data_IF_093658735234
#
_entry.id   IF_093658735234
#
_cell.length_a   1.000
_cell.length_b   1.000
_cell.length_c   1.000
_cell.angle_alpha   90.00
_cell.angle_beta   90.00
_cell.angle_gamma   90.00
#
_symmetry.space_group_name_H-M   'P 1'
#
loop_
_entity.id
_entity.type
_entity.pdbx_description
1 polymer ?
#
# COMPACT_ATOMS: atom_id res chain seq x y z
N UNK A 1 -20.29 -8.41 3.26
CA UNK A 1 -18.99 -9.20 3.52
C UNK A 1 -17.80 -8.73 4.52
N UNK A 2 -17.79 -8.95 5.49
CA UNK A 2 -16.52 -8.31 6.68
C UNK A 2 -15.13 -8.68 6.42
N UNK A 3 -14.28 -7.66 6.45
CA UNK A 3 -12.87 -7.67 6.12
C UNK A 3 -12.05 -8.54 6.90
N UNK A 4 -11.49 -9.66 6.31
CA UNK A 4 -10.55 -10.84 7.14
C UNK A 4 -9.89 -10.16 7.62
N UNK A 5 -10.20 -10.04 9.59
CA UNK A 5 -9.00 -9.38 10.79
C UNK A 5 -9.27 -10.47 11.55
N UNK A 6 -7.94 -10.25 11.89
CA UNK A 6 -7.08 -10.97 12.96
C UNK A 6 -6.50 -9.85 14.25
N UNK A 7 -7.15 -9.64 15.24
CA UNK A 7 -6.36 -8.56 16.29
C UNK A 7 -5.70 -9.31 16.85
N UNK A 8 -4.82 -8.08 17.35
CA UNK A 8 -3.69 -9.00 18.30
C UNK A 8 -4.33 -9.07 19.72
N UNK A 9 -4.53 -10.67 20.13
CA UNK A 9 -5.47 -11.24 20.90
C UNK A 9 -4.50 -11.14 22.50
N UNK A 10 -3.33 -10.63 23.00
CA UNK A 10 -2.35 -10.37 23.94
C UNK A 10 -2.37 -9.82 24.95
N UNK A 11 -3.13 -8.88 24.14
CA UNK A 11 -3.79 -7.45 24.92
C UNK A 11 -5.34 -7.09 25.08
N UNK A 12 -6.15 -6.93 25.99
CA UNK A 12 -7.03 -6.29 26.01
C UNK A 12 -7.95 -5.05 24.60
N UNK A 13 -6.58 -4.00 25.37
CA UNK A 13 -6.94 -2.92 25.12
C UNK A 13 -6.29 -3.07 22.98
N UNK A 14 -5.48 -3.68 22.79
CA UNK A 14 -5.11 -3.58 21.00
C UNK A 14 -6.19 -4.40 20.55
N UNK A 15 -7.11 -5.42 21.11
CA UNK A 15 -8.23 -6.17 20.75
C UNK A 15 -9.22 -5.38 19.75
N UNK A 16 -9.20 -4.05 20.58
CA UNK A 16 -9.79 -3.16 20.02
C UNK A 16 -9.74 -1.67 18.80
N UNK A 17 -8.40 -1.85 18.90
CA UNK A 17 -7.68 -1.03 17.51
C UNK A 17 -7.20 -1.95 16.42
N UNK A 18 -7.72 -0.74 15.42
CA UNK A 18 -7.23 -0.89 14.32
C UNK A 18 -5.98 -1.60 13.94
N UNK A 19 -5.62 -2.32 13.13
CA UNK A 19 -4.69 -2.97 12.56
C UNK A 19 -4.04 -1.89 11.66
N UNK A 20 -2.44 -1.64 11.59
CA UNK A 20 -2.13 -0.70 10.67
C UNK A 20 -0.66 -1.13 10.10
N UNK A 21 -1.04 -1.11 8.48
CA UNK A 21 0.61 -1.91 7.82
C UNK A 21 0.66 -0.34 7.16
N UNK A 22 2.17 -0.21 7.08
CA UNK A 22 3.36 0.61 6.08
C UNK A 22 4.04 -0.23 5.73
N UNK A 23 4.17 0.47 4.15
CA UNK A 23 5.46 0.07 3.33
C UNK A 23 6.06 1.60 3.19
N UNK A 24 7.51 1.32 3.42
CA UNK A 24 8.45 2.04 2.79
C UNK A 24 9.04 1.82 1.47
N UNK A 25 8.82 2.22 0.49
CA UNK A 25 8.79 1.84 -0.71
C UNK A 25 9.63 2.82 -1.76
N UNK A 26 11.28 2.51 -2.55
CA UNK A 26 11.86 2.76 -3.14
C UNK A 26 11.79 2.47 -4.54
N UNK A 27 11.11 4.02 -5.23
CA UNK A 27 10.90 3.78 -6.37
C UNK A 27 12.18 4.57 -7.16
N UNK A 28 12.68 4.12 -8.48
CA UNK A 28 14.03 5.12 -8.73
C UNK A 28 14.89 5.58 -7.67
N UNK A 29 14.88 7.10 -7.35
CA UNK A 29 15.67 7.97 -6.25
C UNK A 29 14.43 8.05 -5.66
N UNK A 30 13.15 8.29 -5.44
CA UNK A 30 11.99 8.84 -4.71
C UNK A 30 11.67 7.57 -3.90
N UNK A 31 11.38 8.11 -2.44
CA UNK A 31 10.91 7.16 -1.51
C UNK A 31 9.68 7.69 -0.52
N UNK A 32 8.68 6.49 -0.63
CA UNK A 32 7.20 6.84 -0.39
C UNK A 32 6.86 5.73 1.16
N UNK A 33 6.33 6.72 1.60
CA UNK A 33 5.88 5.92 2.58
C UNK A 33 3.87 5.15 2.43
N UNK A 34 3.62 4.30 2.04
CA UNK A 34 2.29 3.95 1.72
C UNK A 34 1.77 3.13 2.97
N UNK A 35 0.27 3.07 3.54
CA UNK A 35 -0.05 2.96 4.49
C UNK A 35 -1.79 2.70 4.50
N UNK A 36 -2.22 1.78 5.26
CA UNK A 36 -3.37 1.94 5.69
C UNK A 36 -3.80 1.27 6.66
N UNK A 37 -4.95 1.97 7.97
CA UNK A 37 -5.21 1.45 9.01
C UNK A 37 -7.02 0.11 8.76
N UNK A 38 -6.96 -0.95 9.75
CA UNK A 38 -7.84 -1.35 9.17
C UNK A 38 -8.65 -2.16 10.55
N UNK A 39 -9.90 -2.59 10.13
CA UNK A 39 -10.58 -3.43 11.24
C UNK A 39 -11.43 -4.15 10.35
N UNK A 40 -12.48 -5.21 11.13
CA UNK A 40 -13.20 -5.99 10.42
C UNK A 40 -14.51 -5.27 9.67
N UNK A 41 -14.85 -4.13 10.14
CA UNK A 41 -15.94 -3.57 9.50
C UNK A 41 -15.44 -2.41 8.47
N UNK A 42 -14.19 -1.72 8.55
CA UNK A 42 -13.78 -0.97 7.20
C UNK A 42 -12.32 -1.02 7.47
N UNK A 43 -11.79 -0.22 6.02
CA UNK A 43 -10.67 0.83 5.86
C UNK A 43 -10.57 2.13 6.63
N UNK A 44 -10.17 2.34 8.11
CA UNK A 44 -10.30 3.41 8.51
C UNK A 44 -9.74 4.55 7.77
N UNK A 45 -8.48 4.53 7.55
CA UNK A 45 -7.42 5.31 6.72
C UNK A 45 -6.55 4.48 5.47
N UNK A 46 -6.20 5.44 4.82
CA UNK A 46 -5.59 5.18 3.99
C UNK A 46 -4.82 6.71 3.40
N UNK A 47 -3.24 6.11 3.28
CA UNK A 47 -2.57 7.44 2.82
C UNK A 47 -0.87 7.24 1.86
N UNK A 48 -0.63 8.24 1.17
CA UNK A 48 0.14 8.31 0.17
C UNK A 48 1.14 9.25 0.35
N UNK A 49 2.47 8.99 1.04
CA UNK A 49 3.45 10.54 1.22
C UNK A 49 4.91 9.72 0.05
N UNK A 50 5.08 11.00 -0.31
CA UNK A 50 6.29 11.19 -0.97
C UNK A 50 7.27 11.62 0.22
N UNK A 51 8.31 10.66 0.47
CA UNK A 51 9.19 11.20 1.67
C UNK A 51 10.72 12.12 1.20
N UNK A 52 10.69 13.12 1.72
CA UNK A 52 11.67 14.12 1.26
C UNK A 52 12.65 14.73 2.45
N UNK A 53 14.02 15.11 2.11
CA UNK A 53 14.84 15.49 2.97
C UNK A 53 14.04 16.40 4.09
N UNK A 54 13.79 17.57 3.83
CA UNK A 54 13.21 18.18 4.23
C UNK A 54 11.07 18.37 4.89
N UNK A 55 10.78 18.05 3.88
CA UNK A 55 9.09 18.12 4.15
C UNK A 55 8.90 16.81 3.40
N UNK A 56 7.39 15.84 3.90
CA UNK A 56 7.10 15.00 3.55
C UNK A 56 5.88 15.61 2.34
N UNK A 57 5.62 15.09 1.31
CA UNK A 57 4.46 15.42 0.06
C UNK A 57 3.06 14.43 0.82
N UNK A 58 2.06 14.60 0.82
CA UNK A 58 0.99 14.19 1.00
C UNK A 58 0.84 14.18 -0.29
N UNK A 59 0.42 12.90 -1.53
CA UNK A 59 -0.09 12.73 -2.35
C UNK A 59 -1.85 12.24 -1.87
N UNK A 60 -2.19 11.36 -1.19
CA UNK A 60 -3.67 11.47 -0.82
C UNK A 60 -3.43 11.03 0.48
N UNK A 61 -4.58 11.48 1.16
CA UNK A 61 -5.06 11.46 2.65
C UNK A 61 -6.36 10.85 2.47
N UNK A 62 -6.77 9.62 2.79
CA UNK A 62 -8.12 9.13 3.00
C UNK A 62 -8.53 8.55 4.53
N UNK A 63 -9.83 9.06 4.90
CA UNK A 63 -10.44 8.98 6.20
C UNK A 63 -12.07 8.52 6.37
N UNK A 64 -12.14 7.38 6.76
CA UNK A 64 -13.68 6.57 7.17
C UNK A 64 -14.06 7.33 8.29
N UNK A 65 -14.52 8.31 8.97
CA UNK A 65 -15.48 8.85 9.92
C UNK A 65 -16.63 7.58 10.41
N UNK A 66 -16.57 6.83 12.02
CA UNK A 66 -17.16 5.90 11.91
C UNK A 66 -18.49 6.70 11.93
N UNK A 67 -19.08 7.95 12.71
CA UNK A 67 -20.68 8.35 13.14
C UNK A 67 -21.43 8.36 11.88
N UNK A 68 -20.85 9.00 10.79
CA UNK A 68 -21.19 9.62 9.12
C UNK A 68 -21.11 8.74 8.04
N UNK A 69 -20.77 7.27 8.63
CA UNK A 69 -20.46 6.73 6.94
C UNK A 69 -19.61 7.69 5.71
N UNK A 70 -19.13 8.77 6.34
CA UNK A 70 -18.93 10.03 5.30
C UNK A 70 -17.08 9.53 5.57
N UNK A 71 -16.29 9.52 4.52
CA UNK A 71 -15.27 9.36 3.71
C UNK A 71 -14.59 10.80 3.44
N UNK A 72 -13.93 10.99 3.78
CA UNK A 72 -13.12 12.22 3.85
C UNK A 72 -11.53 12.06 3.15
N UNK A 73 -11.29 12.92 1.92
CA UNK A 73 -10.36 12.76 1.37
C UNK A 73 -9.48 13.78 1.02
N UNK A 74 -8.22 13.53 0.80
CA UNK A 74 -7.35 14.97 0.16
C UNK A 74 -6.60 14.25 -0.82
N UNK A 75 -6.54 14.71 -2.46
CA UNK A 75 -5.95 14.36 -3.28
C UNK A 75 -4.75 15.76 -3.48
N UNK A 76 -3.33 15.48 -3.58
CA UNK A 76 -2.79 16.89 -4.42
C UNK A 76 -2.02 16.11 -5.23
N UNK A 77 -2.51 15.28 -5.98
CA UNK A 77 -2.10 15.23 -7.33
C UNK A 77 -2.95 16.42 -8.28
N UNK A 78 -1.40 17.08 -9.53
CA UNK A 78 -2.34 17.77 -9.94
C UNK A 78 -2.43 17.65 -11.60
N UNK A 79 -3.69 17.05 -11.68
CA UNK A 79 -4.27 16.51 -13.11
C UNK A 79 -4.73 17.92 -13.31
N UNK A 80 -5.17 17.37 -14.64
CA UNK A 80 -6.35 18.46 -15.66
C UNK A 80 -7.12 18.36 -14.10
N UNK A 81 -7.95 19.76 -14.66
CA UNK A 81 -9.15 19.54 -14.21
C UNK A 81 -10.25 18.97 -13.85
N UNK A 82 -10.59 18.22 -15.12
CA UNK A 82 -11.96 17.08 -15.51
C UNK A 82 -11.00 15.70 -14.97
N UNK A 83 -9.46 15.71 -14.62
CA UNK A 83 -9.47 14.54 -14.21
C UNK A 83 -9.59 14.25 -12.65
N UNK A 84 -8.98 15.61 -12.55
CA UNK A 84 -9.14 15.71 -10.96
C UNK A 84 -10.24 15.91 -9.84
N UNK A 85 -10.90 16.13 -10.83
CA UNK A 85 -12.49 15.60 -10.34
C UNK A 85 -13.35 14.20 -10.82
N UNK A 86 -12.36 13.24 -11.79
CA UNK A 86 -13.03 12.42 -11.97
C UNK A 86 -12.04 11.28 -10.39
N UNK A 87 -11.07 11.33 -10.43
CA UNK A 87 -10.37 11.14 -9.09
C UNK A 87 -10.46 11.31 -7.79
N UNK A 88 -11.55 12.57 -7.74
CA UNK A 88 -12.30 12.35 -6.42
C UNK A 88 -13.72 12.46 -6.33
N UNK A 89 -13.47 11.83 -7.47
CA UNK A 89 -15.09 11.26 -7.29
C UNK A 89 -15.27 9.77 -7.06
N UNK A 90 -14.06 9.27 -7.75
CA UNK A 90 -13.30 7.46 -7.53
C UNK A 90 -12.89 7.63 -6.29
N UNK A 91 -12.45 8.52 -5.37
CA UNK A 91 -12.16 8.37 -3.95
C UNK A 91 -13.24 8.87 -3.21
N UNK A 92 -13.90 9.45 -3.46
CA UNK A 92 -15.61 9.38 -2.56
C UNK A 92 -16.78 7.63 -3.16
N UNK A 93 -16.26 7.59 -4.23
CA UNK A 93 -16.88 6.06 -4.56
C UNK A 93 -16.21 4.78 -4.13
N UNK A 94 -15.17 4.89 -3.42
CA UNK A 94 -14.29 3.64 -3.26
C UNK A 94 -14.95 3.26 -2.03
N UNK A 95 -15.78 1.84 -1.77
CA UNK A 95 -16.55 1.37 -0.52
C UNK A 95 -15.37 1.39 0.45
N UNK A 96 -15.98 1.82 1.62
CA UNK A 96 -15.06 1.65 3.26
C UNK A 96 -14.30 -0.10 3.58
N UNK A 97 -14.70 -0.95 2.64
CA UNK A 97 -14.15 -2.04 2.69
C UNK A 97 -13.07 -2.14 1.37
N UNK A 98 -12.96 -1.13 1.14
CA UNK A 98 -11.58 -1.41 -0.21
C UNK A 98 -11.07 -0.07 -0.30
N UNK A 99 -9.44 -0.63 -0.39
CA UNK A 99 -8.28 0.42 -0.67
C UNK A 99 -8.86 1.44 -1.77
N UNK A 100 -8.43 2.94 -2.06
CA UNK A 100 -8.28 3.34 -2.94
C UNK A 100 -7.09 3.12 -4.08
N UNK A 101 -5.91 3.06 -3.29
CA UNK A 101 -5.02 2.40 -4.21
C UNK A 101 -5.56 1.37 -5.46
N UNK A 102 -6.45 0.31 -4.53
CA UNK A 102 -6.83 -0.72 -5.29
C UNK A 102 -7.97 -0.38 -6.47
N UNK A 103 -8.60 0.95 -5.92
CA UNK A 103 -9.59 1.07 -7.08
C UNK A 103 -8.91 1.53 -8.51
N UNK A 104 -7.72 2.86 -8.14
CA UNK A 104 -6.99 2.94 -9.16
C UNK A 104 -6.60 2.04 -10.05
N UNK A 105 -5.86 1.27 -9.44
CA UNK A 105 -5.03 -0.36 -10.32
C UNK A 105 -6.35 -1.00 -10.94
N UNK A 106 -7.29 -1.14 -10.35
CA UNK A 106 -8.58 -1.66 -10.65
C UNK A 106 -9.13 -1.74 -11.99
N UNK A 107 -9.13 0.01 -11.87
CA UNK A 107 -9.67 0.43 -13.20
C UNK A 107 -8.86 0.94 -14.52
N UNK A 108 -7.31 0.72 -14.34
CA UNK A 108 -6.40 0.81 -15.50
C UNK A 108 -6.79 2.59 -15.62
N UNK A 109 -6.45 3.09 -13.97
CA UNK A 109 -6.92 4.94 -14.28
C UNK A 109 -5.40 5.49 -14.86
N UNK A 110 -4.18 4.86 -14.98
CA UNK A 110 -3.25 5.93 -15.61
C UNK A 110 -3.49 5.61 -16.71
N UNK A 111 -4.59 4.78 -17.61
CA UNK A 111 -4.54 4.97 -19.16
C UNK A 111 -5.08 6.22 -19.60
N UNK A 112 -5.86 6.80 -18.02
CA UNK A 112 -6.94 7.87 -18.84
C UNK A 112 -6.79 9.34 -18.15
N UNK A 113 -5.88 9.34 -17.06
CA UNK A 113 -5.51 10.47 -16.07
C UNK A 113 -3.91 10.70 -16.15
N UNK A 114 -3.64 11.83 -16.69
CA UNK A 114 -2.59 12.11 -16.67
C UNK A 114 -2.07 12.43 -15.43
N UNK A 115 -0.30 12.95 -15.09
CA UNK A 115 0.61 13.02 -13.86
C UNK A 115 -0.16 12.47 -12.51
N UNK A 116 -0.37 11.09 -12.32
CA UNK A 116 -0.15 10.21 -11.72
C UNK A 116 0.67 9.85 -11.46
N UNK A 117 2.00 9.79 -11.60
CA UNK A 117 3.37 9.29 -11.82
C UNK A 117 3.51 8.58 -10.25
N UNK A 118 3.56 9.34 -9.47
CA UNK A 118 4.19 8.63 -8.05
C UNK A 118 2.83 7.38 -8.02
N UNK A 119 1.45 7.65 -8.18
CA UNK A 119 0.62 6.57 -7.82
C UNK A 119 1.19 5.30 -8.94
N UNK A 120 1.35 5.48 -10.45
CA UNK A 120 1.59 4.70 -11.15
C UNK A 120 2.99 3.72 -10.45
N UNK A 121 4.23 4.61 -10.31
CA UNK A 121 5.39 4.29 -9.52
C UNK A 121 4.92 2.99 -8.49
N UNK A 122 4.32 3.40 -7.29
CA UNK A 122 3.69 2.56 -6.09
C UNK A 122 3.29 1.19 -6.95
N UNK A 123 1.47 1.56 -7.46
CA UNK A 123 1.03 0.31 -8.02
C UNK A 123 1.93 -0.47 -8.96
N UNK A 124 3.26 -0.01 -9.90
CA UNK A 124 4.11 -0.90 -10.07
C UNK A 124 4.43 -1.97 -9.56
N UNK A 125 5.31 -0.88 -8.26
CA UNK A 125 6.08 -2.25 -7.65
C UNK A 125 5.35 -3.36 -6.62
N UNK A 126 3.97 -2.80 -6.20
CA UNK A 126 3.03 -3.67 -5.64
C UNK A 126 2.84 -4.97 -6.70
N UNK A 127 2.59 -4.69 -7.86
CA UNK A 127 2.51 -5.61 -8.58
C UNK A 127 3.89 -6.35 -9.26
N UNK A 128 4.45 -5.78 -9.49
CA UNK A 128 5.73 -6.39 -10.21
C UNK A 128 7.04 -6.51 -9.41
N UNK A 129 7.16 -6.31 -8.13
CA UNK A 129 8.00 -5.71 -7.27
C UNK A 129 7.99 -6.65 -5.68
N UNK A 130 6.79 -6.61 -5.06
CA UNK A 130 6.03 -7.60 -4.08
C UNK A 130 6.35 -8.07 -4.53
N UNK A 131 6.55 -9.71 -3.35
CA UNK A 131 6.69 -10.93 -3.82
C UNK A 131 5.99 -11.57 -2.25
N UNK A 132 4.57 -12.04 -1.97
CA UNK A 132 4.60 -12.64 -0.80
C UNK A 132 4.62 -14.23 -0.84
N UNK A 133 4.88 -14.51 0.59
CA UNK A 133 5.63 -15.69 0.53
C UNK A 133 4.78 -16.00 1.77
N UNK A 134 3.83 -17.51 1.66
CA UNK A 134 3.41 -18.12 2.67
C UNK A 134 4.20 -19.35 3.49
N UNK A 135 3.76 -19.55 4.67
CA UNK A 135 4.48 -20.83 4.88
C UNK A 135 4.24 -22.30 4.14
N UNK A 136 2.94 -22.36 3.47
CA UNK A 136 2.66 -23.56 2.15
C UNK A 136 2.81 -22.89 1.26
N UNK A 137 3.37 -22.07 0.88
CA UNK A 137 3.63 -21.55 -0.74
C UNK A 137 4.68 -22.73 -1.62
N UNK A 138 4.36 -23.67 -2.42
CA UNK A 138 5.39 -23.89 -2.94
C UNK A 138 6.71 -22.98 -3.66
N UNK A 139 8.00 -23.59 -2.94
CA UNK A 139 9.63 -22.63 -3.35
C UNK A 139 9.25 -23.32 -4.98
N UNK A 140 8.97 -22.61 -6.11
CA UNK A 140 9.53 -23.29 -7.24
C UNK A 140 11.19 -23.77 -7.27
N UNK A 141 11.41 -24.40 -7.81
CA UNK A 141 13.02 -24.58 -7.65
C UNK A 141 14.08 -23.76 -8.61
N UNK A 142 13.71 -22.67 -9.32
CA UNK A 142 13.64 -21.61 -10.05
C UNK A 142 14.07 -20.36 -9.29
N UNK A 143 13.11 -20.19 -8.02
CA UNK A 143 13.31 -18.84 -7.68
C UNK A 143 14.67 -19.10 -6.28
N UNK A 144 14.71 -20.70 -6.18
CA UNK A 144 16.23 -21.12 -5.61
C UNK A 144 17.34 -20.62 -6.24
N UNK A 145 17.28 -21.21 -7.34
CA UNK A 145 17.93 -21.16 -8.79
C UNK A 145 19.10 -18.94 -8.48
N UNK A 146 17.39 -18.84 -9.13
CA UNK A 146 17.72 -16.99 -9.17
C UNK A 146 18.50 -16.37 -8.32
N UNK A 147 18.05 -16.73 -6.49
CA UNK A 147 18.30 -16.34 -5.60
C UNK A 147 19.91 -16.72 -5.15
N UNK A 148 20.55 -18.27 -5.78
CA UNK A 148 21.68 -18.82 -5.65
C UNK A 148 22.42 -18.01 -7.09
N UNK A 149 22.06 -17.08 -8.13
CA UNK A 149 23.01 -16.50 -8.66
C UNK A 149 22.96 -15.09 -8.49
N UNK A 150 22.30 -15.08 -7.71
CA UNK A 150 22.77 -12.83 -7.16
C UNK A 150 23.45 -13.12 -6.25
N UNK A 151 24.68 -12.23 -6.57
CA UNK A 151 25.42 -12.35 -5.17
C UNK A 151 24.88 -11.60 -4.03
N UNK A 152 24.30 -10.48 -3.91
CA UNK A 152 23.74 -9.94 -2.80
C UNK A 152 22.72 -10.48 -2.25
N UNK A 153 22.51 -11.54 -2.46
CA UNK A 153 21.20 -12.78 -1.67
C UNK A 153 22.39 -13.90 -1.48
N UNK A 154 23.60 -13.85 -2.13
CA UNK A 154 24.20 -14.92 -1.41
C UNK A 154 24.98 -14.37 0.06
N UNK A 155 25.12 -13.26 -0.14
CA UNK A 155 25.73 -12.37 1.09
C UNK A 155 24.79 -12.52 2.15
N UNK A 156 23.58 -12.49 1.98
CA UNK A 156 22.76 -12.60 3.39
C UNK A 156 21.91 -13.89 3.52
N UNK A 157 22.40 -14.72 3.29
CA UNK A 157 22.32 -15.84 3.41
C UNK A 157 23.60 -16.30 4.30
N UNK A 158 24.90 -16.19 3.58
CA UNK A 158 26.06 -16.33 4.30
C UNK A 158 26.08 -15.70 6.33
N UNK A 159 25.29 -14.82 5.92
CA UNK A 159 25.03 -13.86 7.53
C UNK A 159 24.01 -14.27 8.10
N UNK A 160 23.37 -15.30 7.96
CA UNK A 160 22.30 -16.13 8.48
C UNK A 160 22.82 -17.62 8.86
N UNK A 161 24.00 -17.78 8.34
CA UNK A 161 25.20 -19.22 9.24
C UNK A 161 25.99 -19.25 9.84
N UNK A 162 26.26 -17.70 10.36
CA UNK A 162 27.42 -17.59 11.31
C UNK A 162 26.59 -16.93 12.43
N UNK A 163 25.03 -16.57 12.64
CA UNK A 163 24.31 -16.59 13.32
C UNK A 163 24.02 -17.01 14.62
N UNK A 164 24.46 -18.27 14.71
CA UNK A 164 24.28 -19.30 15.46
C UNK A 164 25.48 -19.48 16.76
#
# INVERSE_FOLDING_TARGET
>A
DLIDFYPFRLSSENKKRDTTIIYHILCGNKKYEYGFSYNSEQISSEWLKQINKNSDCVIFQRETKKSEFEISYLLKLNPKEEESQFLSFLAKATPQKQLFLHEVMSRNIHENVSNIKDLDAVIDWFVNSLKIIFPDTPYKQGVLLKAADDNDLKRGFKILQYGR
#
